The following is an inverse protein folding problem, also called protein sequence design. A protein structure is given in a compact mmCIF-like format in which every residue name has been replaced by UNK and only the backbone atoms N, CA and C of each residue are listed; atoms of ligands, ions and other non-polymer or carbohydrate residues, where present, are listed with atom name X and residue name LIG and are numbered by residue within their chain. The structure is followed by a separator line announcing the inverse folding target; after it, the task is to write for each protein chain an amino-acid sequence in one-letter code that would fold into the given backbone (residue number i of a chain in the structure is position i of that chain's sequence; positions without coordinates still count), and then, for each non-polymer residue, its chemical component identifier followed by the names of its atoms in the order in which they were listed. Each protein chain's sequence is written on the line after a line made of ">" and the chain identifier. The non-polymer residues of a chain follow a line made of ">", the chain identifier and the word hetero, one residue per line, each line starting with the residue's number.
data_IF_514177593000
#
_entry.id   IF_514177593000
#
_cell.length_a   1.000
_cell.length_b   1.000
_cell.length_c   1.000
_cell.angle_alpha   90.00
_cell.angle_beta   90.00
_cell.angle_gamma   90.00
#
_symmetry.space_group_name_H-M   'P 1'
#
loop_
_entity.id
_entity.type
_entity.pdbx_description
1 polymer ?
#
# COMPACT_ATOMS: atom_id res chain seq x y z
N UNK A 1 55.23 -60.09 62.02
CA UNK A 1 54.01 -59.70 61.91
C UNK A 1 53.54 -58.53 60.74
N UNK A 2 52.63 -58.19 60.32
CA UNK A 2 52.37 -56.71 59.46
C UNK A 2 53.01 -56.42 57.76
N UNK A 3 52.80 -56.65 56.89
CA UNK A 3 51.88 -55.92 56.10
C UNK A 3 52.16 -54.53 55.56
N UNK A 4 52.56 -54.80 53.93
CA UNK A 4 51.17 -53.75 53.07
C UNK A 4 51.56 -52.21 53.01
N UNK A 5 52.48 -51.89 52.01
CA UNK A 5 51.96 -51.18 50.48
C UNK A 5 51.14 -50.06 50.73
N UNK A 6 51.95 -49.00 50.13
CA UNK A 6 51.37 -47.12 49.46
C UNK A 6 50.01 -47.32 49.20
N UNK A 7 49.65 -45.87 49.31
CA UNK A 7 48.34 -45.55 48.33
C UNK A 7 48.82 -43.68 48.39
N UNK A 8 49.24 -43.59 46.78
CA UNK A 8 48.74 -41.92 46.48
C UNK A 8 47.22 -41.70 47.01
N UNK A 9 46.98 -40.01 47.18
CA UNK A 9 45.78 -39.90 46.94
C UNK A 9 45.94 -38.30 46.38
N UNK A 10 45.64 -38.02 45.22
CA UNK A 10 45.81 -37.18 44.47
C UNK A 10 43.99 -36.75 44.58
N UNK A 11 44.20 -35.36 45.28
CA UNK A 11 42.58 -34.55 45.51
C UNK A 11 42.06 -33.87 44.17
N UNK A 12 41.38 -34.71 43.75
CA UNK A 12 40.99 -34.67 42.28
C UNK A 12 40.04 -32.65 42.65
N UNK A 13 40.68 -31.47 41.53
CA UNK A 13 40.51 -30.67 41.46
C UNK A 13 39.12 -30.36 40.58
N UNK A 14 38.02 -30.18 41.19
CA UNK A 14 36.47 -29.94 40.78
C UNK A 14 36.60 -28.65 39.77
N UNK A 15 36.70 -29.18 38.76
CA UNK A 15 36.59 -27.45 37.73
C UNK A 15 35.19 -27.77 37.35
N UNK A 16 34.30 -26.69 37.80
CA UNK A 16 33.19 -26.36 37.74
C UNK A 16 33.30 -25.58 36.38
N UNK A 17 32.76 -26.69 35.22
CA UNK A 17 32.52 -26.29 33.97
C UNK A 17 31.25 -25.00 33.61
N UNK A 18 31.58 -23.72 34.04
CA UNK A 18 30.95 -22.72 33.79
C UNK A 18 30.20 -23.38 31.75
N UNK A 19 29.02 -23.75 31.77
CA UNK A 19 29.14 -23.31 30.41
C UNK A 19 28.46 -22.12 29.66
N UNK A 20 29.57 -21.98 29.05
CA UNK A 20 29.61 -20.65 28.09
C UNK A 20 28.02 -21.04 27.19
N UNK A 21 26.67 -20.84 27.76
CA UNK A 21 26.12 -20.61 26.57
C UNK A 21 26.35 -19.59 25.42
N UNK A 22 27.34 -19.93 24.49
CA UNK A 22 27.44 -19.07 23.51
C UNK A 22 26.19 -18.99 22.07
N UNK A 23 25.40 -17.61 22.87
CA UNK A 23 24.54 -17.27 21.81
C UNK A 23 24.84 -17.03 20.78
N UNK A 24 24.26 -18.29 19.44
CA UNK A 24 24.71 -18.24 18.30
C UNK A 24 24.49 -16.73 17.49
N UNK A 25 25.20 -15.83 17.67
CA UNK A 25 24.50 -14.69 17.08
C UNK A 25 24.43 -15.20 16.11
N UNK A 26 22.95 -15.09 14.66
CA UNK A 26 22.25 -15.40 14.07
C UNK A 26 22.88 -14.12 13.30
N UNK A 27 23.59 -14.01 12.25
CA UNK A 27 24.07 -12.95 11.11
C UNK A 27 22.50 -12.57 10.66
N UNK A 28 22.98 -10.80 10.66
CA UNK A 28 21.45 -10.37 10.16
C UNK A 28 21.43 -10.75 8.66
N UNK A 29 20.15 -11.65 8.49
CA UNK A 29 19.88 -11.34 6.99
C UNK A 29 19.69 -10.52 6.23
N UNK A 30 20.53 -10.18 5.28
CA UNK A 30 20.39 -9.06 4.01
C UNK A 30 18.85 -8.88 3.77
N UNK A 31 18.36 -8.09 4.41
CA UNK A 31 16.82 -7.65 3.61
C UNK A 31 16.94 -7.33 2.42
N UNK A 32 16.18 -8.00 1.56
CA UNK A 32 16.11 -7.58 -0.36
C UNK A 32 15.65 -5.87 0.10
N UNK A 33 16.51 -5.53 -1.25
CA UNK A 33 16.10 -3.74 -1.55
C UNK A 33 15.25 -4.16 -2.20
N UNK A 34 14.56 -4.96 -3.03
CA UNK A 34 13.35 -5.00 -3.77
C UNK A 34 12.43 -5.53 -3.02
N UNK A 35 10.91 -4.65 -3.16
CA UNK A 35 9.79 -5.31 -2.95
C UNK A 35 9.03 -6.28 -3.83
N UNK A 36 8.19 -7.02 -3.45
CA UNK A 36 7.71 -8.03 -3.89
C UNK A 36 6.45 -8.25 -3.10
N UNK A 37 5.71 -9.18 -3.99
CA UNK A 37 3.99 -9.12 -3.72
C UNK A 37 3.31 -7.98 -3.63
N UNK A 38 1.97 -8.44 -3.55
CA UNK A 38 0.79 -7.68 -3.16
C UNK A 38 1.13 -6.03 -2.72
N UNK A 39 1.72 -6.37 -1.29
CA UNK A 39 1.99 -4.78 -0.62
C UNK A 39 3.08 -3.89 -1.55
N UNK A 40 3.72 -4.13 -2.40
CA UNK A 40 5.38 -4.11 -2.09
C UNK A 40 4.94 -2.35 -2.96
N UNK A 41 4.18 -2.13 -3.52
CA UNK A 41 4.18 -0.37 -3.51
C UNK A 41 3.90 0.08 -2.28
N UNK A 42 3.46 -0.47 -1.20
CA UNK A 42 3.24 0.45 0.01
C UNK A 42 4.46 0.43 1.36
N UNK A 43 4.81 -0.93 0.99
CA UNK A 43 6.23 -1.30 1.32
C UNK A 43 7.68 0.07 1.42
N UNK A 44 7.39 0.12 -0.33
CA UNK A 44 8.31 1.11 -0.62
C UNK A 44 8.11 2.72 -0.48
N UNK A 45 6.44 2.82 -0.60
CA UNK A 45 6.07 4.25 -0.10
C UNK A 45 6.28 4.77 0.91
N UNK A 46 6.35 3.19 2.07
CA UNK A 46 6.60 3.10 2.92
C UNK A 46 8.52 3.53 4.34
N UNK A 47 8.98 3.36 2.76
CA UNK A 47 10.39 3.68 2.77
C UNK A 47 11.21 1.95 3.32
N UNK A 48 9.99 0.91 3.75
CA UNK A 48 10.85 -0.47 4.09
C UNK A 48 11.70 -1.04 3.07
N UNK A 49 11.55 -0.27 1.85
CA UNK A 49 11.86 -1.45 0.55
C UNK A 49 12.51 0.09 -0.36
N UNK A 50 13.77 0.26 -1.28
CA UNK A 50 13.73 0.97 -1.87
C UNK A 50 12.98 0.61 -3.26
N UNK A 51 13.20 0.28 -3.98
CA UNK A 51 12.30 -0.17 -5.34
C UNK A 51 11.46 -0.98 -5.06
N UNK A 52 10.28 -0.82 -6.30
CA UNK A 52 9.50 -2.74 -6.23
C UNK A 52 9.97 -3.24 -7.50
N UNK A 53 9.40 -4.34 -8.05
CA UNK A 53 10.16 -5.71 -8.83
C UNK A 53 9.65 -4.46 -10.12
N UNK A 54 9.22 -3.78 -10.59
CA UNK A 54 9.16 -2.97 -11.64
C UNK A 54 9.60 -1.64 -11.74
N UNK A 55 10.94 -1.78 -10.22
CA UNK A 55 11.75 -0.58 -10.71
C UNK A 55 11.04 1.09 -10.02
N UNK A 56 10.10 0.62 -9.60
CA UNK A 56 9.14 1.95 -8.84
C UNK A 56 9.81 2.26 -7.62
N UNK A 57 10.04 3.53 -7.30
CA UNK A 57 10.82 4.13 -6.27
C UNK A 57 9.08 5.19 -5.74
N UNK A 58 9.76 5.51 -4.11
CA UNK A 58 8.80 6.44 -3.34
C UNK A 58 8.95 7.45 -4.15
N UNK A 59 9.04 7.83 -4.44
CA UNK A 59 9.13 9.48 -5.38
C UNK A 59 7.97 8.91 -6.33
N UNK A 60 7.82 7.75 -7.24
CA UNK A 60 7.23 7.51 -8.29
C UNK A 60 5.67 6.95 -7.80
N UNK A 61 5.42 7.08 -6.68
CA UNK A 61 4.07 6.55 -5.87
C UNK A 61 3.50 7.83 -5.33
N UNK A 62 2.02 7.41 -5.07
CA UNK A 62 1.40 8.65 -4.53
C UNK A 62 -0.11 7.43 -3.95
N UNK A 63 -0.59 8.51 -2.55
CA UNK A 63 -1.45 7.89 -2.25
C UNK A 63 -3.18 8.51 -2.69
N UNK A 64 -3.76 7.52 -3.34
CA UNK A 64 -5.24 8.13 -3.89
C UNK A 64 -5.98 8.13 -2.82
N UNK A 65 -7.51 8.90 -3.08
CA UNK A 65 -8.40 9.31 -1.80
C UNK A 65 -9.15 8.11 -1.41
N UNK A 66 -8.83 6.98 -2.06
CA UNK A 66 -9.42 5.41 -1.09
C UNK A 66 -8.27 5.04 -0.94
N UNK A 67 -6.91 5.49 -0.44
CA UNK A 67 -6.04 4.98 0.43
C UNK A 67 -5.18 3.94 -0.64
N UNK A 68 -5.33 4.10 -1.22
CA UNK A 68 -4.40 2.77 -2.19
C UNK A 68 -3.27 3.51 -2.56
N UNK A 69 -1.85 2.63 -2.51
CA UNK A 69 -0.78 3.22 -3.36
C UNK A 69 -0.89 3.11 -5.20
N UNK A 70 -0.74 4.16 -5.67
CA UNK A 70 -0.66 4.25 -7.23
C UNK A 70 0.38 5.01 -7.70
N UNK A 71 1.01 4.40 -8.96
CA UNK A 71 1.71 5.49 -9.69
C UNK A 71 1.40 6.60 -9.86
N UNK A 72 2.42 7.90 -9.84
CA UNK A 72 2.00 8.90 -10.51
C UNK A 72 1.73 9.18 -11.23
N UNK A 73 2.23 8.72 -12.57
CA UNK A 73 1.89 8.45 -14.21
C UNK A 73 0.37 7.61 -14.29
N UNK A 74 0.30 6.95 -13.63
CA UNK A 74 -0.97 6.08 -13.84
C UNK A 74 -2.23 7.01 -12.98
N UNK A 75 -2.02 7.77 -12.36
CA UNK A 75 -3.35 8.48 -11.71
C UNK A 75 -3.11 9.69 -12.14
N UNK A 76 -2.18 10.15 -13.16
CA UNK A 76 -2.09 11.51 -14.09
C UNK A 76 -3.04 11.19 -15.46
N UNK A 77 -2.73 9.95 -15.96
CA UNK A 77 -3.20 9.59 -17.02
C UNK A 77 -4.66 9.28 -16.70
N UNK A 78 -5.01 8.38 -15.76
CA UNK A 78 -6.68 8.48 -15.34
C UNK A 78 -7.33 10.04 -15.65
N UNK A 79 -6.63 10.95 -14.60
CA UNK A 79 -7.14 12.70 -14.53
C UNK A 79 -7.26 12.96 -15.98
N UNK A 80 -6.14 12.66 -16.87
CA UNK A 80 -6.44 13.67 -18.54
C UNK A 80 -7.48 12.47 -19.00
N UNK A 81 -7.72 11.24 -19.09
CA UNK A 81 -8.84 10.21 -19.34
C UNK A 81 -10.29 10.90 -19.12
N UNK A 82 -10.02 10.85 -17.60
CA UNK A 82 -11.84 11.51 -17.74
C UNK A 82 -11.72 12.47 -17.96
N UNK A 83 -10.88 13.97 -18.16
CA UNK A 83 -11.07 15.37 -18.56
C UNK A 83 -11.56 15.15 -19.75
N UNK A 84 -10.37 14.02 -20.52
CA UNK A 84 -10.97 13.94 -22.03
C UNK A 84 -12.60 13.52 -22.24
N UNK A 85 -12.97 12.10 -21.69
CA UNK A 85 -14.45 12.12 -22.06
C UNK A 85 -15.65 11.96 -21.13
N UNK A 86 -15.47 12.01 -19.82
CA UNK A 86 -16.58 12.20 -18.93
C UNK A 86 -16.87 13.38 -18.47
N UNK A 87 -15.49 14.17 -17.96
CA UNK A 87 -15.35 15.76 -17.17
C UNK A 87 -16.27 16.31 -17.86
N UNK A 88 -16.23 16.40 -19.36
CA UNK A 88 -17.22 18.02 -19.81
C UNK A 88 -18.85 17.22 -19.47
N UNK A 89 -18.97 16.13 -19.66
CA UNK A 89 -20.31 15.66 -19.53
C UNK A 89 -21.03 15.76 -17.83
N UNK A 90 -20.16 15.34 -16.78
CA UNK A 90 -20.72 15.09 -15.49
C UNK A 90 -20.43 16.97 -15.45
N UNK A 91 -19.43 18.07 -15.93
CA UNK A 91 -19.89 18.56 -15.52
C UNK A 91 -21.23 19.57 -15.94
N UNK A 92 -21.77 19.27 -16.76
CA UNK A 92 -22.62 19.79 -17.78
C UNK A 92 -24.03 19.45 -16.41
N UNK A 93 -24.14 17.91 -16.16
CA UNK A 93 -24.98 17.61 -15.87
C UNK A 93 -24.89 17.96 -13.72
N UNK A 94 -23.87 18.10 -13.45
CA UNK A 94 -23.78 19.06 -12.12
C UNK A 94 -24.23 20.29 -12.37
N UNK A 95 -24.55 21.11 -13.23
CA UNK A 95 -24.75 22.90 -13.44
C UNK A 95 -26.08 22.97 -13.85
N UNK A 96 -26.83 21.60 -14.62
CA UNK A 96 -27.57 21.37 -14.84
C UNK A 96 -28.28 21.16 -13.80
N UNK A 97 -27.99 20.17 -12.87
CA UNK A 97 -28.76 20.07 -11.74
C UNK A 97 -29.28 21.04 -10.51
N UNK A 98 -27.74 21.76 -10.46
CA UNK A 98 -27.70 23.40 -9.43
C UNK A 98 -29.40 23.97 -9.99
N UNK A 99 -29.13 24.45 -11.29
CA UNK A 99 -30.18 25.23 -11.95
C UNK A 99 -31.47 24.45 -12.00
N UNK A 100 -31.55 23.48 -11.69
CA UNK A 100 -33.03 22.83 -11.76
C UNK A 100 -33.47 22.57 -10.03
N UNK A 101 -32.24 22.61 -9.13
CA UNK A 101 -32.70 22.56 -7.80
C UNK A 101 -32.49 20.76 -7.34
N UNK A 102 -32.48 19.75 -8.14
CA UNK A 102 -32.22 18.47 -7.74
C UNK A 102 -31.58 18.58 -6.81
N UNK A 103 -31.93 17.96 -5.81
CA UNK A 103 -31.88 17.19 -4.32
C UNK A 103 -32.25 15.51 -4.61
N UNK A 104 -31.26 14.98 -4.05
CA UNK A 104 -30.88 13.54 -3.93
C UNK A 104 -30.86 12.88 -5.25
N UNK A 105 -31.71 11.54 -5.44
CA UNK A 105 -31.64 10.84 -6.16
C UNK A 105 -32.47 11.27 -7.29
N UNK A 106 -31.97 11.35 -8.50
CA UNK A 106 -32.94 11.68 -9.58
C UNK A 106 -32.43 11.03 -10.79
N UNK A 107 -33.25 9.94 -11.74
CA UNK A 107 -32.79 9.85 -12.54
C UNK A 107 -32.58 10.38 -14.01
N UNK A 108 -31.29 10.64 -14.89
CA UNK A 108 -31.04 11.23 -15.92
C UNK A 108 -32.10 10.57 -17.14
N UNK A 109 -32.67 11.57 -17.46
CA UNK A 109 -33.79 10.93 -19.00
C UNK A 109 -34.35 9.82 -18.62
N UNK A 110 -35.22 9.94 -17.19
CA UNK A 110 -36.48 8.76 -16.72
C UNK A 110 -37.46 8.91 -16.86
N UNK A 111 -38.40 7.87 -16.71
CA UNK A 111 -39.58 8.05 -17.12
C UNK A 111 -40.17 9.61 -15.85
N UNK A 112 -40.01 10.39 -15.02
CA UNK A 112 -40.60 11.28 -13.92
C UNK A 112 -40.24 12.43 -14.87
N UNK A 113 -41.09 13.49 -15.21
CA UNK A 113 -40.79 14.32 -15.77
C UNK A 113 -39.42 15.59 -15.48
N UNK A 114 -39.23 15.17 -14.18
CA UNK A 114 -37.58 16.34 -13.69
C UNK A 114 -36.91 15.12 -14.38
N UNK A 115 -36.89 14.14 -14.77
CA UNK A 115 -35.45 13.62 -15.04
C UNK A 115 -35.39 13.61 -16.74
N UNK A 116 -36.78 13.96 -16.99
CA UNK A 116 -36.52 14.69 -18.42
C UNK A 116 -35.73 15.63 -19.10
N UNK A 117 -36.66 16.36 -17.64
CA UNK A 117 -35.85 18.13 -17.91
C UNK A 117 -34.23 18.04 -17.32
N UNK A 118 -33.99 17.10 -16.54
CA UNK A 118 -32.45 17.06 -16.10
C UNK A 118 -31.56 16.93 -17.79
N UNK A 119 -31.99 16.32 -18.36
CA UNK A 119 -31.40 15.53 -19.74
C UNK A 119 -31.28 16.50 -20.48
N UNK A 120 -32.60 17.26 -20.83
CA UNK A 120 -32.65 18.45 -22.17
C UNK A 120 -31.55 19.32 -21.44
N UNK A 121 -31.30 19.85 -19.92
CA UNK A 121 -30.45 20.80 -19.53
C UNK A 121 -29.29 20.78 -19.65
N UNK A 122 -29.09 19.18 -19.51
CA UNK A 122 -27.46 18.90 -19.30
C UNK A 122 -27.16 18.92 -20.92
N UNK A 123 -27.72 18.17 -21.66
CA UNK A 123 -27.45 18.05 -22.91
C UNK A 123 -26.97 19.98 -23.92
N UNK A 124 -27.70 20.93 -23.56
CA UNK A 124 -28.01 21.72 -24.01
C UNK A 124 -26.50 23.01 -23.28
N UNK A 125 -26.06 22.19 -21.87
CA UNK A 125 -24.91 22.80 -21.63
C UNK A 125 -24.04 21.84 -21.79
N UNK A 126 -23.84 21.07 -22.58
CA UNK A 126 -22.83 19.80 -22.80
C UNK A 126 -22.40 20.25 -24.18
N UNK A 127 -22.65 21.56 -24.81
CA UNK A 127 -22.22 21.87 -26.13
C UNK A 127 -20.63 21.30 -26.67
N UNK A 128 -21.02 20.53 -27.56
CA UNK A 128 -19.91 19.14 -27.55
C UNK A 128 -19.11 20.09 -28.75
#
# INVERSE_FOLDING_TARGET
>A
VARVATKKVTKKATRKATKKVTKKVKKAKRVSKTARGKLAKSAVFKGRKEKTVGGLKASDLMKSKSGKIVSKKQSMSAKKNFAKRLGGWNKAVMAARKALGVKGFCAIGGKSTQGKALLAKARALYRK
#
